data_IF_993575831657
#
_entry.id   IF_993575831657
#
_cell.length_a   1.000
_cell.length_b   1.000
_cell.length_c   1.000
_cell.angle_alpha   90.00
_cell.angle_beta   90.00
_cell.angle_gamma   90.00
#
_symmetry.space_group_name_H-M   'P 1'
#
loop_
_entity.id
_entity.type
_entity.pdbx_description
1 polymer ?
#
# COMPACT_ATOMS: atom_id res chain seq x y z
N UNK A 1 2.81 23.03 3.18
CA UNK A 1 2.74 22.20 1.61
C UNK A 1 3.34 23.48 0.47
N UNK A 2 4.73 22.83 -0.26
CA UNK A 2 4.78 23.68 -1.46
C UNK A 2 3.82 23.45 -2.34
N UNK A 3 2.63 24.55 -2.51
CA UNK A 3 2.02 23.78 -3.68
C UNK A 3 2.36 24.18 -5.35
N UNK A 4 3.76 25.22 -4.92
CA UNK A 4 4.07 25.52 -6.26
C UNK A 4 5.66 25.03 -6.05
N UNK A 5 6.46 24.74 -6.70
CA UNK A 5 8.18 24.01 -7.39
C UNK A 5 8.28 24.35 -8.52
N UNK A 6 9.51 24.58 -8.68
CA UNK A 6 11.10 24.71 -9.87
C UNK A 6 11.49 23.79 -10.15
N UNK A 7 10.90 22.90 -11.60
CA UNK A 7 11.12 21.83 -12.05
C UNK A 7 12.50 22.70 -13.48
N UNK A 8 13.27 21.99 -13.44
CA UNK A 8 14.06 22.08 -14.68
C UNK A 8 14.61 20.89 -15.15
N UNK A 9 14.12 21.31 -16.69
CA UNK A 9 14.69 20.00 -17.98
C UNK A 9 15.35 20.85 -18.92
N UNK A 10 16.19 20.00 -19.57
CA UNK A 10 17.05 20.54 -20.22
C UNK A 10 16.38 20.94 -21.44
N UNK A 11 15.03 20.39 -22.32
CA UNK A 11 14.17 20.35 -22.97
C UNK A 11 13.35 22.00 -23.03
N UNK A 12 13.09 22.14 -22.25
CA UNK A 12 12.23 23.13 -21.48
C UNK A 12 13.33 24.93 -21.66
N UNK A 13 14.11 24.30 -20.47
CA UNK A 13 15.10 25.69 -20.83
C UNK A 13 15.79 26.01 -21.70
N UNK A 14 15.95 24.68 -23.08
CA UNK A 14 16.30 25.07 -24.38
C UNK A 14 15.30 25.92 -25.09
N UNK A 15 13.90 25.61 -25.06
CA UNK A 15 12.95 26.22 -25.66
C UNK A 15 12.99 28.05 -24.91
N UNK A 16 12.60 28.18 -23.84
CA UNK A 16 12.76 29.37 -23.17
C UNK A 16 14.31 30.06 -23.88
N UNK A 17 15.35 29.23 -23.68
CA UNK A 17 16.14 30.04 -23.95
C UNK A 17 16.00 30.52 -25.48
N UNK A 18 15.50 29.74 -26.18
CA UNK A 18 15.10 30.33 -27.63
C UNK A 18 14.17 31.51 -28.05
N UNK A 19 12.88 31.32 -27.36
CA UNK A 19 11.77 31.99 -27.61
C UNK A 19 12.17 33.35 -26.58
N UNK A 20 12.47 33.48 -25.45
CA UNK A 20 13.01 34.51 -24.88
C UNK A 20 13.59 35.57 -25.63
N UNK A 21 14.60 35.71 -26.06
CA UNK A 21 15.28 36.50 -26.98
C UNK A 21 14.55 36.69 -28.18
N UNK A 22 13.77 35.47 -28.91
CA UNK A 22 13.29 36.04 -29.93
C UNK A 22 11.78 36.84 -29.90
N UNK A 23 11.29 36.43 -29.03
CA UNK A 23 10.03 37.65 -28.66
C UNK A 23 10.69 38.98 -28.30
N UNK A 24 11.48 39.01 -27.66
CA UNK A 24 11.82 40.38 -26.93
C UNK A 24 12.74 41.07 -28.37
N UNK A 25 13.33 40.69 -29.48
CA UNK A 25 13.82 41.09 -30.60
C UNK A 25 13.01 41.51 -31.75
N UNK A 26 12.10 40.77 -31.67
CA UNK A 26 10.74 40.77 -32.35
C UNK A 26 9.81 42.37 -31.95
N UNK A 27 9.65 42.12 -30.64
CA UNK A 27 9.19 43.29 -29.73
C UNK A 27 10.38 44.38 -29.79
N UNK A 28 11.18 44.25 -29.64
CA UNK A 28 12.34 45.82 -30.25
C UNK A 28 11.91 46.33 -31.45
N UNK A 29 11.97 45.30 -32.71
CA UNK A 29 11.36 46.25 -34.09
C UNK A 29 10.25 46.76 -33.85
N UNK A 30 9.25 46.99 -33.11
CA UNK A 30 8.04 47.44 -33.53
C UNK A 30 8.02 48.30 -31.90
N UNK A 31 8.98 48.75 -31.44
CA UNK A 31 8.96 49.83 -30.53
C UNK A 31 8.44 49.18 -29.01
N UNK A 32 7.72 47.74 -29.11
CA UNK A 32 6.65 47.36 -27.78
C UNK A 32 7.71 46.85 -26.91
N UNK A 33 8.68 47.39 -26.31
CA UNK A 33 9.93 46.60 -25.51
C UNK A 33 9.25 46.60 -23.95
N UNK A 34 8.50 46.62 -23.73
CA UNK A 34 7.44 46.69 -22.51
C UNK A 34 6.79 45.29 -22.49
N UNK A 35 6.09 45.00 -23.88
CA UNK A 35 5.50 43.84 -24.23
C UNK A 35 6.51 42.83 -24.15
N UNK A 36 7.50 42.61 -24.93
CA UNK A 36 8.71 41.77 -25.18
C UNK A 36 9.12 41.16 -23.77
N UNK A 37 9.13 41.91 -22.50
CA UNK A 37 10.49 41.68 -21.42
C UNK A 37 9.08 41.24 -20.44
N UNK A 38 7.76 41.56 -20.91
CA UNK A 38 6.53 41.21 -20.62
C UNK A 38 6.11 39.73 -20.18
N UNK A 39 6.45 39.26 -21.44
CA UNK A 39 5.89 37.87 -22.35
C UNK A 39 7.00 37.21 -22.41
N UNK A 40 8.54 37.75 -22.73
CA UNK A 40 9.56 36.73 -22.18
C UNK A 40 9.36 36.43 -20.70
N UNK A 41 9.35 37.22 -19.83
CA UNK A 41 9.41 36.78 -18.06
C UNK A 41 8.08 35.84 -18.38
N UNK A 42 7.05 36.05 -18.70
CA UNK A 42 5.95 35.13 -18.77
C UNK A 42 6.37 33.79 -19.24
N UNK A 43 6.97 33.45 -20.44
CA UNK A 43 7.75 32.53 -21.04
C UNK A 43 8.31 31.87 -20.13
N UNK A 44 9.46 32.26 -19.24
CA UNK A 44 10.62 31.87 -18.25
C UNK A 44 9.85 31.14 -17.44
N UNK A 45 8.73 32.00 -16.86
CA UNK A 45 8.25 31.47 -15.49
C UNK A 45 7.35 30.35 -15.67
N UNK A 46 6.52 29.94 -17.21
CA UNK A 46 5.50 28.97 -17.44
C UNK A 46 6.89 28.11 -17.66
N UNK A 47 8.02 28.20 -18.37
CA UNK A 47 9.04 26.78 -18.56
C UNK A 47 9.47 26.55 -17.00
N UNK A 48 10.02 27.04 -16.19
CA UNK A 48 9.98 26.36 -14.74
C UNK A 48 8.77 25.90 -13.79
N UNK A 49 7.85 26.89 -13.91
CA UNK A 49 6.94 26.59 -12.55
C UNK A 49 6.48 25.42 -12.92
N UNK A 50 6.08 24.80 -11.80
CA UNK A 50 5.64 23.29 -11.28
C UNK A 50 4.48 23.72 -10.45
N UNK A 51 2.63 22.95 -11.00
CA UNK A 51 2.37 23.53 -10.12
C UNK A 51 1.56 21.90 -9.57
N UNK A 52 1.60 21.85 -8.09
CA UNK A 52 1.84 20.26 -7.73
C UNK A 52 2.28 19.03 -8.22
N UNK A 53 3.57 19.70 -8.96
CA UNK A 53 4.52 18.39 -9.43
C UNK A 53 4.47 18.30 -11.14
N UNK A 54 3.76 18.86 -11.79
CA UNK A 54 3.47 18.87 -12.93
C UNK A 54 2.66 20.49 -13.43
N UNK A 55 4.23 20.53 -14.44
CA UNK A 55 4.38 21.99 -15.66
C UNK A 55 2.97 22.13 -15.89
N UNK A 56 2.51 22.97 -17.05
CA UNK A 56 1.56 23.29 -17.52
C UNK A 56 1.80 22.89 -18.49
N UNK A 57 2.46 22.53 -19.51
CA UNK A 57 3.00 21.24 -20.55
C UNK A 57 2.06 20.03 -20.16
N UNK A 58 2.54 19.59 -18.97
CA UNK A 58 2.04 18.76 -18.61
C UNK A 58 0.73 18.86 -17.81
N UNK A 59 -0.06 19.28 -16.85
CA UNK A 59 -1.51 19.76 -17.25
C UNK A 59 -2.64 19.61 -18.62
N UNK A 60 -1.79 20.14 -19.55
CA UNK A 60 -2.38 19.96 -21.26
C UNK A 60 -2.34 18.73 -21.39
N UNK A 61 -1.36 18.30 -21.45
CA UNK A 61 -0.76 16.64 -21.90
C UNK A 61 -2.00 16.06 -20.89
N UNK A 62 -1.62 16.08 -19.61
CA UNK A 62 -3.31 15.25 -18.68
C UNK A 62 -4.05 15.20 -19.23
N UNK A 63 -5.19 16.70 -19.45
CA UNK A 63 -6.38 16.91 -19.82
C UNK A 63 -6.76 16.22 -20.94
N UNK A 64 -5.95 16.54 -21.94
CA UNK A 64 -6.01 14.93 -23.41
C UNK A 64 -6.02 14.26 -23.45
N UNK A 65 -4.68 13.30 -22.48
CA UNK A 65 -4.89 12.22 -22.18
C UNK A 65 -6.21 11.42 -21.11
N UNK A 66 -6.30 12.27 -20.01
CA UNK A 66 -7.50 11.92 -19.27
C UNK A 66 -8.86 12.44 -20.51
N UNK A 67 -9.24 13.24 -21.17
CA UNK A 67 -10.51 13.33 -22.09
C UNK A 67 -10.29 12.10 -22.59
N UNK A 68 -9.36 11.49 -23.34
CA UNK A 68 -9.40 10.29 -24.44
C UNK A 68 -9.83 8.85 -23.38
N UNK A 69 -9.54 9.08 -22.73
CA UNK A 69 -9.31 7.79 -21.32
C UNK A 69 -10.38 7.60 -20.07
N UNK A 70 -10.97 8.57 -20.54
CA UNK A 70 -12.65 8.92 -18.90
C UNK A 70 -13.51 7.61 -19.13
N UNK A 71 -13.72 7.42 -20.01
CA UNK A 71 -14.72 6.32 -20.38
C UNK A 71 -14.18 5.19 -20.78
N UNK A 72 -12.83 4.74 -20.70
CA UNK A 72 -12.51 3.18 -21.31
C UNK A 72 -11.85 2.95 -19.68
N UNK A 73 -12.24 1.48 -19.74
CA UNK A 73 -11.72 0.75 -18.20
C UNK A 73 -10.13 0.37 -19.18
N UNK A 74 -9.20 0.47 -17.70
CA UNK A 74 -7.92 -0.21 -18.13
C UNK A 74 -8.16 -1.44 -18.66
N UNK A 75 -7.34 -2.01 -19.58
CA UNK A 75 -7.54 -3.31 -20.05
C UNK A 75 -6.96 -4.21 -19.35
N UNK A 76 -7.58 -5.44 -19.56
CA UNK A 76 -7.26 -6.36 -18.19
C UNK A 76 -5.66 -6.66 -18.89
N UNK A 77 -5.26 -7.30 -17.66
CA UNK A 77 -3.96 -8.04 -17.47
C UNK A 77 -4.26 -9.01 -18.37
N UNK A 78 -2.82 -9.93 -19.41
CA UNK A 78 -3.30 -10.99 -19.73
C UNK A 78 -3.14 -12.18 -19.04
N UNK A 79 -3.64 -13.40 -19.43
CA UNK A 79 -3.53 -14.54 -18.26
C UNK A 79 -2.01 -15.02 -18.09
N UNK A 80 -2.28 -15.21 -16.59
CA UNK A 80 -0.63 -15.36 -16.07
C UNK A 80 -0.34 -16.70 -17.01
N UNK A 81 1.24 -16.89 -17.20
CA UNK A 81 1.70 -18.07 -17.48
C UNK A 81 3.33 -18.06 -16.56
N UNK A 82 2.99 -19.63 -16.28
CA UNK A 82 4.13 -19.96 -15.31
C UNK A 82 5.30 -20.04 -15.75
N UNK A 83 6.58 -19.24 -15.67
CA UNK A 83 7.26 -19.56 -16.34
C UNK A 83 8.41 -21.36 -15.30
N UNK A 84 9.12 -22.08 -15.95
CA UNK A 84 9.96 -23.00 -15.61
C UNK A 84 11.31 -22.42 -16.03
N UNK A 85 12.26 -22.00 -15.20
CA UNK A 85 13.52 -21.91 -15.35
C UNK A 85 14.53 -22.05 -14.02
N UNK A 86 14.56 -23.72 -13.90
CA UNK A 86 16.10 -24.19 -13.47
C UNK A 86 16.30 -23.88 -12.18
N UNK A 87 15.17 -24.24 -11.07
CA UNK A 87 15.60 -24.96 -9.88
C UNK A 87 14.13 -25.90 -9.83
N UNK A 88 13.74 -27.01 -9.10
CA UNK A 88 13.05 -27.90 -9.14
C UNK A 88 12.70 -27.35 -7.65
N UNK A 89 10.86 -26.41 -7.71
CA UNK A 89 10.58 -26.11 -7.11
C UNK A 89 10.01 -24.77 -6.63
N UNK A 90 10.29 -23.88 -7.41
CA UNK A 90 9.77 -22.65 -7.33
C UNK A 90 9.38 -21.93 -9.30
N UNK A 91 7.92 -22.08 -9.21
CA UNK A 91 7.02 -21.62 -10.47
C UNK A 91 7.27 -20.40 -10.49
N UNK A 92 7.54 -19.53 -11.06
CA UNK A 92 7.12 -18.10 -11.13
C UNK A 92 6.44 -17.50 -12.30
N UNK A 93 4.72 -16.90 -11.51
CA UNK A 93 4.19 -16.61 -12.62
C UNK A 93 4.37 -14.90 -13.22
N UNK A 94 4.53 -14.65 -14.62
CA UNK A 94 4.75 -13.84 -15.01
C UNK A 94 3.36 -13.77 -16.20
N UNK A 95 3.15 -12.26 -16.18
CA UNK A 95 2.31 -11.56 -17.52
C UNK A 95 2.12 -10.59 -17.56
N UNK A 96 1.92 -10.14 -19.00
CA UNK A 96 1.71 -8.70 -19.43
C UNK A 96 0.61 -7.98 -18.59
N UNK A 97 1.37 -6.55 -18.32
CA UNK A 97 0.56 -5.76 -17.81
C UNK A 97 0.74 -4.32 -18.62
N UNK A 98 -0.14 -3.63 -19.13
CA UNK A 98 0.01 -2.70 -20.21
C UNK A 98 1.20 -2.97 -21.16
N UNK A 99 2.33 -2.36 -21.68
CA UNK A 99 3.19 -2.83 -22.09
C UNK A 99 4.50 -3.37 -21.57
N UNK A 100 4.43 -3.56 -20.37
CA UNK A 100 5.54 -4.39 -19.49
C UNK A 100 5.36 -5.84 -19.13
N UNK A 101 5.76 -6.86 -19.52
CA UNK A 101 5.86 -8.06 -18.69
C UNK A 101 5.98 -7.69 -17.11
N UNK A 102 5.25 -8.44 -16.17
CA UNK A 102 5.61 -8.27 -14.70
C UNK A 102 5.60 -9.87 -14.29
N UNK A 103 6.62 -9.76 -13.14
CA UNK A 103 6.19 -10.86 -12.00
C UNK A 103 6.13 -10.63 -10.54
N UNK A 104 5.74 -11.03 -9.97
CA UNK A 104 5.18 -10.66 -8.03
C UNK A 104 6.36 -11.76 -7.17
N UNK A 105 6.57 -10.74 -6.34
CA UNK A 105 7.30 -11.54 -5.44
C UNK A 105 6.37 -11.06 -3.96
N UNK A 106 5.63 -11.88 -3.31
CA UNK A 106 5.17 -11.72 -1.87
C UNK A 106 6.13 -11.58 -0.88
N UNK A 107 5.91 -10.61 -0.21
CA UNK A 107 6.78 -10.55 1.38
C UNK A 107 5.54 -10.85 2.03
N UNK A 108 6.49 -12.06 3.01
CA UNK A 108 5.91 -12.91 4.01
C UNK A 108 6.23 -11.85 5.38
N UNK A 109 5.58 -11.46 6.31
CA UNK A 109 5.72 -10.93 7.34
C UNK A 109 6.25 -12.37 8.52
N UNK A 110 6.76 -11.55 9.12
CA UNK A 110 7.29 -12.16 10.10
C UNK A 110 6.32 -12.07 11.31
N UNK A 111 5.85 -13.64 11.75
CA UNK A 111 4.44 -13.73 12.94
C UNK A 111 4.42 -12.96 14.06
N UNK A 112 3.87 -12.31 14.47
CA UNK A 112 3.78 -11.93 16.00
C UNK A 112 4.69 -10.96 16.34
N UNK A 113 4.90 -10.20 15.19
CA UNK A 113 5.72 -8.83 14.97
C UNK A 113 4.64 -7.59 15.86
N UNK A 114 4.87 -6.82 16.84
CA UNK A 114 4.21 -6.24 17.54
C UNK A 114 4.53 -4.68 16.79
N UNK A 115 3.60 -3.48 16.76
CA UNK A 115 3.47 -2.40 16.09
C UNK A 115 3.57 -1.48 17.41
N UNK A 116 4.21 -0.47 17.46
CA UNK A 116 4.17 0.23 19.02
C UNK A 116 4.02 1.56 18.15
N UNK A 117 3.07 2.36 18.16
CA UNK A 117 2.74 4.09 18.26
C UNK A 117 3.55 4.90 19.07
N UNK A 118 4.76 5.26 18.55
CA UNK A 118 5.55 6.69 19.29
C UNK A 118 5.11 7.83 18.73
N UNK A 119 4.47 8.62 19.15
CA UNK A 119 4.32 9.96 19.01
C UNK A 119 3.81 10.20 17.72
N UNK A 120 2.91 9.26 17.22
CA UNK A 120 1.64 8.94 15.82
C UNK A 120 2.61 8.82 14.92
N UNK A 121 3.75 7.92 15.21
CA UNK A 121 4.60 6.95 14.30
C UNK A 121 4.43 5.65 14.37
N UNK A 122 4.38 4.53 13.48
CA UNK A 122 4.66 3.34 13.55
C UNK A 122 5.89 2.53 13.80
N UNK A 123 6.35 2.12 14.92
CA UNK A 123 7.01 1.56 14.66
C UNK A 123 6.91 -0.11 15.00
N UNK A 124 7.81 -0.78 14.02
CA UNK A 124 8.05 -2.19 13.68
C UNK A 124 8.96 -2.35 13.16
N UNK A 125 9.75 -4.03 13.49
CA UNK A 125 10.49 -4.53 13.38
C UNK A 125 11.02 -5.04 11.82
N UNK A 126 9.76 -5.47 11.02
CA UNK A 126 9.67 -6.13 9.92
C UNK A 126 9.58 -5.16 8.60
N UNK A 127 10.38 -4.48 8.41
CA UNK A 127 10.45 -3.21 7.47
C UNK A 127 11.58 -3.81 6.30
N UNK A 128 10.77 -3.60 4.93
CA UNK A 128 11.76 -3.46 3.85
C UNK A 128 12.32 -1.74 3.52
N UNK A 129 13.29 -1.61 3.20
CA UNK A 129 13.86 -0.59 2.71
C UNK A 129 14.12 -0.39 1.41
N UNK A 130 13.18 0.42 0.75
CA UNK A 130 13.21 0.61 -1.00
C UNK A 130 14.74 1.03 -1.53
N UNK A 131 15.48 1.60 -0.43
CA UNK A 131 16.66 1.26 -1.31
C UNK A 131 17.70 0.04 -1.66
N UNK A 132 17.16 -1.08 -0.61
CA UNK A 132 17.66 -2.52 -0.67
C UNK A 132 17.18 -2.57 -1.85
N UNK A 133 16.32 -2.62 -2.22
CA UNK A 133 15.48 -3.26 -3.78
C UNK A 133 16.10 -2.29 -4.73
N UNK A 134 16.55 -1.09 -4.61
CA UNK A 134 17.07 -0.30 -6.13
C UNK A 134 18.97 -1.31 -5.70
N UNK A 135 18.90 -1.27 -4.75
CA UNK A 135 20.75 -2.30 -4.95
C UNK A 135 20.47 -3.23 -5.29
N UNK A 136 19.76 -4.57 -5.25
CA UNK A 136 19.11 -5.36 -5.91
C UNK A 136 19.04 -5.42 -7.38
N UNK A 137 18.28 -4.46 -7.57
CA UNK A 137 18.10 -4.52 -8.92
C UNK A 137 19.11 -3.61 -9.62
N UNK A 138 19.88 -2.82 -9.19
CA UNK A 138 20.62 -2.50 -10.11
C UNK A 138 22.11 -3.68 -9.95
N UNK A 139 21.98 -4.39 -9.27
CA UNK A 139 22.97 -6.24 -9.27
C UNK A 139 22.59 -7.00 -9.93
N UNK A 140 21.27 -7.09 -9.90
CA UNK A 140 20.87 -8.50 -10.50
C UNK A 140 19.94 -7.96 -12.27
N UNK A 141 19.25 -7.00 -12.31
CA UNK A 141 18.80 -6.53 -13.16
C UNK A 141 17.87 -5.26 -13.54
N UNK A 142 19.27 -4.15 -13.87
CA UNK A 142 19.89 -2.88 -13.79
C UNK A 142 18.91 -2.09 -14.66
N UNK A 143 17.99 -2.68 -15.65
CA UNK A 143 17.21 -2.63 -16.68
C UNK A 143 15.74 -2.71 -16.61
N UNK A 144 15.30 -3.20 -15.62
CA UNK A 144 14.37 -3.54 -15.31
C UNK A 144 13.60 -2.14 -13.78
N UNK A 145 12.62 -2.05 -13.57
CA UNK A 145 11.56 -1.64 -12.82
C UNK A 145 11.29 -2.44 -11.60
N UNK A 146 11.44 -2.07 -10.08
CA UNK A 146 9.81 -2.64 -8.98
C UNK A 146 9.09 -1.75 -8.93
N UNK A 147 7.54 -1.68 -8.86
CA UNK A 147 7.04 -1.38 -7.54
C UNK A 147 6.89 -2.14 -6.19
N UNK A 148 6.95 -1.52 -5.03
CA UNK A 148 6.53 -1.70 -4.08
C UNK A 148 4.95 -1.65 -3.61
N UNK A 149 4.42 -2.59 -3.55
CA UNK A 149 3.03 -2.43 -3.46
C UNK A 149 2.13 -3.01 -2.07
N UNK A 150 2.05 -2.18 -1.30
CA UNK A 150 1.49 -2.52 -0.51
C UNK A 150 -0.18 -2.43 -0.11
N UNK A 151 -0.96 -3.26 0.04
CA UNK A 151 -2.52 -3.38 0.06
C UNK A 151 -3.09 -3.70 1.13
N UNK A 152 -4.25 -2.84 1.85
CA UNK A 152 -5.57 -3.44 2.97
C UNK A 152 -6.47 -2.36 3.20
N UNK A 153 -6.65 -2.54 4.75
CA UNK A 153 -7.12 -1.66 5.33
C UNK A 153 -7.37 -1.17 6.95
N UNK A 154 -7.87 0.06 7.65
CA UNK A 154 -7.07 0.37 8.67
C UNK A 154 -8.39 -0.43 9.92
N UNK A 155 -9.45 -0.61 9.21
CA UNK A 155 -10.21 -0.75 10.18
C UNK A 155 -10.87 -1.81 8.62
N UNK A 156 -11.95 -2.74 9.57
CA UNK A 156 -12.58 -3.99 8.17
C UNK A 156 -13.83 -4.03 8.45
N UNK A 157 -14.63 -4.54 7.40
CA UNK A 157 -16.29 -4.08 6.94
C UNK A 157 -16.68 -5.65 7.93
N UNK A 158 -16.98 -6.60 8.59
CA UNK A 158 -17.19 -7.59 8.99
C UNK A 158 -18.19 -7.28 9.88
N UNK A 159 -17.65 -6.15 11.49
CA UNK A 159 -18.58 -5.90 12.13
C UNK A 159 -20.02 -4.59 11.86
N UNK A 160 -20.83 -4.56 12.12
CA UNK A 160 -21.57 -3.31 12.18
C UNK A 160 -20.89 -2.30 12.16
N UNK A 161 -21.26 -0.91 11.90
CA UNK A 161 -20.58 0.34 11.16
C UNK A 161 -20.34 1.10 12.70
N UNK A 162 -21.07 0.50 13.48
CA UNK A 162 -21.36 1.30 15.11
C UNK A 162 -20.12 0.32 15.78
N UNK A 163 -19.45 -0.46 15.44
CA UNK A 163 -18.42 -1.29 16.29
C UNK A 163 -17.45 -0.71 15.55
N UNK A 164 -17.39 -0.72 14.26
CA UNK A 164 -16.13 -0.21 13.03
C UNK A 164 -15.98 1.19 13.40
N UNK A 165 -17.17 2.24 13.50
CA UNK A 165 -16.59 3.54 14.14
C UNK A 165 -16.21 3.91 15.46
N UNK A 166 -16.34 2.79 16.53
CA UNK A 166 -16.03 2.88 17.73
C UNK A 166 -14.61 2.84 17.73
N UNK A 167 -14.30 1.51 17.28
CA UNK A 167 -13.18 1.02 17.46
C UNK A 167 -11.94 2.10 16.24
N UNK A 168 -12.17 2.44 15.20
CA UNK A 168 -11.52 3.74 14.57
C UNK A 168 -11.24 5.28 15.43
N UNK A 169 -12.42 5.44 16.13
CA UNK A 169 -12.41 6.30 17.46
C UNK A 169 -10.89 5.99 18.32
N UNK A 170 -10.94 4.51 19.27
CA UNK A 170 -9.97 3.95 19.73
C UNK A 170 -8.51 3.65 18.97
N UNK A 171 -8.42 3.71 17.99
CA UNK A 171 -6.95 3.96 17.18
C UNK A 171 -6.72 5.03 16.58
N UNK A 172 -7.82 6.00 16.81
CA UNK A 172 -7.20 6.98 16.40
C UNK A 172 -6.84 7.29 14.80
N UNK A 173 -6.16 8.43 14.94
CA UNK A 173 -5.57 8.82 13.41
C UNK A 173 -3.64 8.19 13.47
N UNK A 174 -3.91 7.09 13.83
CA UNK A 174 -2.68 6.23 13.32
C UNK A 174 -2.14 5.10 12.52
N UNK A 175 -1.01 5.16 12.32
CA UNK A 175 -0.61 4.38 10.93
C UNK A 175 -0.70 3.00 11.19
N UNK A 176 -1.63 2.58 12.44
CA UNK A 176 -2.24 1.20 12.31
C UNK A 176 -2.93 0.42 11.29
N UNK A 177 -2.77 -0.31 10.64
CA UNK A 177 -3.31 -0.83 9.86
C UNK A 177 -3.87 -2.45 9.96
N UNK A 178 -5.31 -2.86 10.52
CA UNK A 178 -5.48 -4.01 10.88
C UNK A 178 -4.93 -5.65 9.64
N UNK A 179 -4.98 -5.06 8.47
CA UNK A 179 -4.52 -5.82 7.48
C UNK A 179 -4.23 -4.80 5.89
N UNK A 180 -2.52 -5.67 6.25
CA UNK A 180 -1.89 -4.78 5.53
C UNK A 180 -0.98 -6.45 4.90
N UNK A 181 -0.68 -6.20 3.18
CA UNK A 181 0.34 -6.99 2.63
C UNK A 181 0.82 -6.28 1.50
N UNK A 182 1.76 -6.87 1.28
CA UNK A 182 3.23 -6.45 0.84
C UNK A 182 3.35 -7.17 -0.36
N UNK A 183 3.92 -6.51 -1.63
CA UNK A 183 4.63 -7.62 -3.19
C UNK A 183 5.59 -6.40 -3.30
N UNK A 184 6.19 -7.00 -4.27
CA UNK A 184 7.34 -6.37 -5.18
C UNK A 184 6.98 -7.31 -6.64
N UNK A 185 6.59 -5.84 -7.32
CA UNK A 185 6.43 -6.47 -8.83
C UNK A 185 7.58 -5.99 -9.80
N UNK A 186 7.90 -6.48 -10.23
CA UNK A 186 8.83 -6.81 -10.96
C UNK A 186 8.28 -6.06 -12.63
N UNK A 187 8.65 -5.42 -13.14
CA UNK A 187 9.05 -5.05 -14.30
C UNK A 187 9.58 -4.99 -15.65
N UNK A 188 9.17 -5.79 -16.72
CA UNK A 188 10.17 -5.95 -17.37
C UNK A 188 9.70 -5.05 -18.70
N UNK A 189 10.44 -3.56 -19.47
CA UNK A 189 9.76 -3.20 -21.01
C UNK A 189 10.54 -3.71 -21.66
N UNK A 190 9.90 -4.47 -23.03
CA UNK A 190 10.66 -5.32 -23.66
C UNK A 190 11.85 -4.30 -24.61
N UNK A 191 11.87 -3.26 -24.53
CA UNK A 191 12.17 -2.07 -25.86
C UNK A 191 13.79 -2.02 -24.37
N UNK A 192 13.73 -1.61 -23.32
CA UNK A 192 14.89 -1.55 -22.29
C UNK A 192 15.61 -2.45 -21.88
N UNK A 193 14.81 -3.65 -22.16
CA UNK A 193 15.52 -4.63 -21.06
C UNK A 193 15.79 -6.10 -22.31
N UNK A 194 15.87 -5.34 -23.87
CA UNK A 194 16.18 -6.06 -25.00
C UNK A 194 17.79 -6.58 -24.85
N UNK A 195 18.68 -6.28 -24.31
CA UNK A 195 20.09 -6.62 -24.86
C UNK A 195 20.09 -8.17 -23.39
N UNK A 196 19.60 -7.48 -22.25
CA UNK A 196 19.49 -9.03 -21.15
C UNK A 196 18.70 -9.76 -21.66
N UNK A 197 17.54 -10.04 -22.09
CA UNK A 197 16.82 -10.82 -22.25
C UNK A 197 17.63 -11.95 -23.53
N UNK A 198 18.45 -10.99 -24.40
CA UNK A 198 19.19 -11.76 -25.24
C UNK A 198 19.82 -12.49 -24.91
N UNK A 199 20.33 -12.48 -24.26
CA UNK A 199 21.22 -13.54 -23.49
C UNK A 199 20.60 -14.98 -22.78
N UNK A 200 18.96 -14.89 -23.01
CA UNK A 200 18.71 -16.01 -22.18
C UNK A 200 17.56 -16.75 -23.13
N UNK A 201 17.56 -16.09 -24.59
CA UNK A 201 17.21 -16.46 -25.23
C UNK A 201 16.14 -15.06 -26.19
N UNK A 202 15.40 -15.69 -27.23
CA UNK A 202 14.84 -14.96 -28.71
C UNK A 202 13.47 -14.29 -28.38
N UNK A 203 13.29 -13.04 -28.65
CA UNK A 203 11.72 -13.10 -28.29
C UNK A 203 10.92 -13.00 -26.65
N UNK A 204 9.98 -13.34 -27.03
CA UNK A 204 8.94 -13.25 -25.07
C UNK A 204 9.65 -14.38 -24.46
N UNK A 205 10.07 -15.48 -25.37
CA UNK A 205 10.62 -16.62 -24.05
C UNK A 205 11.97 -15.83 -23.20
N UNK A 206 12.99 -15.14 -24.40
CA UNK A 206 14.21 -14.73 -23.72
C UNK A 206 13.73 -13.74 -22.51
N UNK A 207 13.03 -12.47 -23.07
CA UNK A 207 12.32 -11.69 -21.90
C UNK A 207 11.55 -12.17 -20.32
N UNK A 208 10.89 -13.45 -21.29
CA UNK A 208 10.09 -14.64 -19.73
C UNK A 208 10.95 -14.95 -18.80
N UNK A 209 12.50 -15.60 -19.54
CA UNK A 209 13.61 -15.85 -18.80
C UNK A 209 14.48 -15.06 -18.10
N UNK A 210 14.25 -13.72 -18.70
CA UNK A 210 15.03 -13.30 -17.65
C UNK A 210 14.29 -12.79 -16.45
N UNK A 211 13.24 -12.06 -16.69
CA UNK A 211 12.38 -11.46 -15.36
C UNK A 211 12.22 -12.87 -14.77
N UNK A 212 11.91 -14.10 -15.02
CA UNK A 212 11.63 -15.06 -14.16
C UNK A 212 13.19 -15.29 -13.16
N UNK A 213 14.45 -15.50 -13.75
CA UNK A 213 15.33 -15.54 -13.10
C UNK A 213 15.79 -14.03 -12.26
N UNK A 214 15.52 -13.23 -12.62
CA UNK A 214 15.88 -12.17 -11.98
C UNK A 214 15.03 -11.96 -10.42
N UNK A 215 13.69 -12.81 -10.89
CA UNK A 215 12.51 -11.92 -9.91
C UNK A 215 13.04 -13.35 -8.53
N UNK A 216 13.45 -14.70 -8.87
CA UNK A 216 14.38 -15.73 -7.92
C UNK A 216 15.52 -15.29 -7.10
N UNK A 217 16.09 -14.34 -8.03
CA UNK A 217 17.33 -13.89 -7.37
C UNK A 217 17.22 -12.82 -6.68
N UNK A 218 16.00 -11.81 -6.54
CA UNK A 218 16.19 -10.75 -5.77
C UNK A 218 15.31 -11.56 -4.81
N UNK A 219 14.23 -12.30 -5.02
CA UNK A 219 13.81 -13.23 -3.55
C UNK A 219 15.02 -13.66 -2.85
N UNK A 220 15.93 -14.00 -3.34
CA UNK A 220 16.59 -15.56 -2.18
C UNK A 220 17.98 -13.98 -1.89
N UNK A 221 18.25 -13.04 -2.58
CA UNK A 221 19.11 -12.29 -1.68
C UNK A 221 17.99 -11.31 -0.69
N UNK A 222 16.36 -10.85 -0.98
CA UNK A 222 16.06 -10.64 0.06
C UNK A 222 15.93 -11.44 0.92
N UNK A 223 16.07 -12.93 1.11
CA UNK A 223 15.75 -14.00 2.32
C UNK A 223 16.81 -13.82 2.81
N UNK A 224 18.13 -13.41 2.10
CA UNK A 224 19.98 -13.50 2.73
C UNK A 224 19.59 -11.90 3.50
N UNK A 225 19.03 -11.03 3.57
CA UNK A 225 18.59 -9.67 4.39
C UNK A 225 17.89 -10.50 5.46
N UNK A 226 16.96 -11.29 5.53
CA UNK A 226 16.11 -11.35 6.91
C UNK A 226 14.76 -11.32 6.48
N UNK A 227 14.10 -11.13 5.22
CA UNK A 227 12.78 -10.39 4.74
C UNK A 227 12.37 -11.90 3.85
N UNK A 228 11.59 -12.83 4.09
CA UNK A 228 10.97 -13.60 3.33
C UNK A 228 10.34 -13.08 2.50
N UNK A 229 10.67 -13.72 1.39
CA UNK A 229 10.42 -12.79 -0.10
C UNK A 229 10.01 -14.13 -0.77
N UNK A 230 8.69 -14.62 -1.17
CA UNK A 230 8.74 -15.55 -2.03
C UNK A 230 8.14 -15.48 -3.69
N UNK A 231 8.55 -15.80 -4.13
CA UNK A 231 7.98 -15.76 -5.98
C UNK A 231 6.93 -16.21 -6.14
N UNK A 232 5.90 -15.39 -6.42
CA UNK A 232 4.14 -15.75 -6.58
C UNK A 232 3.98 -16.41 -7.65
N UNK A 233 3.64 -17.77 -7.40
CA UNK A 233 3.24 -18.52 -8.50
C UNK A 233 2.06 -18.22 -9.38
N UNK A 234 0.83 -17.26 -8.58
CA UNK A 234 -0.22 -16.88 -9.06
C UNK A 234 -0.33 -14.96 -9.17
N UNK A 235 -1.04 -14.67 -9.65
CA UNK A 235 -1.07 -13.70 -9.43
C UNK A 235 -2.55 -12.71 -8.86
N UNK A 236 -3.64 -14.41 -8.38
CA UNK A 236 -4.68 -13.73 -7.62
C UNK A 236 -4.79 -13.48 -6.91
N UNK A 237 -3.96 -13.57 -5.53
CA UNK A 237 -4.19 -12.91 -4.51
C UNK A 237 -3.43 -11.27 -4.49
N UNK A 238 -2.34 -11.11 -4.98
CA UNK A 238 -1.99 -9.87 -5.53
C UNK A 238 -3.56 -9.05 -6.06
N UNK A 239 -3.88 -9.82 -7.11
CA UNK A 239 -5.22 -9.17 -8.11
C UNK A 239 -6.24 -8.64 -7.01
N UNK A 240 -6.78 -9.16 -6.13
CA UNK A 240 -7.59 -9.62 -4.89
C UNK A 240 -7.31 -8.30 -4.08
N UNK A 241 -6.14 -7.92 -4.07
CA UNK A 241 -5.53 -7.16 -2.69
C UNK A 241 -5.99 -5.98 -3.49
N UNK A 242 -5.52 -5.93 -4.62
CA UNK A 242 -5.01 -4.52 -5.48
C UNK A 242 -6.35 -4.01 -5.84
N UNK A 243 -7.47 -4.89 -6.36
CA UNK A 243 -8.77 -4.63 -6.78
C UNK A 243 -9.52 -3.79 -6.44
N UNK A 244 -9.69 -2.88 -7.50
CA UNK A 244 -10.86 -1.35 -7.63
C UNK A 244 -11.97 -1.73 -8.26
N UNK A 245 -13.15 -1.26 -7.93
CA UNK A 245 -14.22 -0.99 -9.04
C UNK A 245 -13.79 0.32 -9.78
N UNK A 246 -14.05 -0.14 -10.99
CA UNK A 246 -13.76 0.91 -12.12
C UNK A 246 -14.74 1.27 -13.37
N UNK A 247 -16.06 2.01 -13.10
CA UNK A 247 -16.68 2.58 -13.94
C UNK A 247 -15.89 3.45 -14.68
N UNK A 248 -16.08 4.75 -14.18
CA UNK A 248 -15.39 6.38 -15.02
C UNK A 248 -14.20 6.70 -14.17
N UNK A 249 -13.32 7.62 -14.91
CA UNK A 249 -12.49 8.07 -14.14
C UNK A 249 -12.63 9.41 -14.16
N UNK A 250 -12.95 9.94 -13.30
CA UNK A 250 -13.35 11.88 -13.18
C UNK A 250 -11.80 12.86 -13.35
N UNK A 251 -11.79 13.65 -12.77
CA UNK A 251 -10.47 14.46 -13.13
C UNK A 251 -9.72 14.08 -11.85
N UNK A 252 -10.44 13.69 -10.29
CA UNK A 252 -9.82 13.84 -9.31
C UNK A 252 -10.03 12.41 -8.85
N UNK A 253 -10.97 11.64 -8.92
CA UNK A 253 -11.24 10.59 -8.65
C UNK A 253 -11.71 9.07 -9.67
N UNK A 254 -11.41 8.20 -9.21
CA UNK A 254 -12.16 7.24 -10.18
C UNK A 254 -13.84 6.48 -9.40
N UNK A 255 -14.44 6.84 -9.81
CA UNK A 255 -15.66 6.48 -9.65
C UNK A 255 -16.27 4.58 -9.87
N UNK A 256 -16.27 3.87 -8.85
CA UNK A 256 -16.86 2.33 -9.20
C UNK A 256 -18.16 2.33 -8.89
N UNK A 257 -18.84 1.29 -8.85
CA UNK A 257 -20.37 0.71 -8.25
C UNK A 257 -20.63 0.98 -7.31
N UNK A 258 -19.83 1.33 -6.15
CA UNK A 258 -20.51 1.46 -5.14
C UNK A 258 -19.63 2.21 -4.23
N UNK A 259 -18.04 2.85 -4.77
CA UNK A 259 -17.09 2.93 -4.40
C UNK A 259 -16.06 4.19 -5.09
N UNK A 260 -15.66 5.30 -4.20
CA UNK A 260 -14.57 6.02 -5.22
C UNK A 260 -13.17 5.93 -4.47
N UNK A 261 -12.21 5.58 -6.08
CA UNK A 261 -10.92 5.69 -5.18
C UNK A 261 -10.85 6.82 -6.02
N UNK A 262 -9.83 7.85 -4.97
CA UNK A 262 -8.77 8.60 -5.16
C UNK A 262 -7.38 8.47 -5.14
N UNK A 263 -6.20 9.13 -6.07
CA UNK A 263 -5.31 8.50 -6.11
C UNK A 263 -4.58 9.66 -5.59
N UNK A 264 -3.08 9.79 -4.87
CA UNK A 264 -2.72 11.13 -4.35
C UNK A 264 -1.13 10.70 -4.47
N UNK A 265 -0.38 11.82 -4.13
CA UNK A 265 1.01 12.15 -4.09
C UNK A 265 1.09 12.13 -2.72
N UNK A 266 1.89 11.78 -1.73
CA UNK A 266 2.24 12.11 -0.14
C UNK A 266 3.38 11.41 0.10
N UNK A 267 4.29 12.67 0.64
CA UNK A 267 5.85 12.71 0.50
C UNK A 267 5.65 12.05 2.06
N UNK A 268 4.68 12.21 2.71
CA UNK A 268 4.91 12.12 4.31
C UNK A 268 5.32 10.53 4.63
N UNK A 269 5.74 9.51 3.78
CA UNK A 269 5.55 8.08 3.26
C UNK A 269 4.80 7.60 4.54
N UNK A 270 5.02 6.13 5.04
CA UNK A 270 4.15 5.04 5.12
C UNK A 270 3.42 5.47 6.58
N UNK A 271 3.87 6.32 7.54
CA UNK A 271 3.09 6.64 8.97
C UNK A 271 1.96 7.81 8.37
N UNK A 272 1.95 9.01 7.27
CA UNK A 272 0.79 9.68 6.56
C UNK A 272 0.38 8.63 5.92
N UNK A 273 0.38 7.83 4.98
CA UNK A 273 -0.25 6.95 4.00
C UNK A 273 -1.28 6.25 4.55
N UNK A 274 -1.03 5.25 6.02
CA UNK A 274 -1.98 4.68 6.38
C UNK A 274 -2.57 5.17 7.95
N UNK A 275 -2.35 6.18 8.02
CA UNK A 275 -2.96 7.17 9.10
C UNK A 275 -4.35 7.76 8.72
N UNK A 276 -4.29 7.95 7.09
CA UNK A 276 -5.43 8.44 6.99
C UNK A 276 -6.52 7.49 6.85
N UNK A 277 -8.02 8.12 6.63
CA UNK A 277 -8.99 7.50 6.73
C UNK A 277 -9.56 6.96 5.64
N UNK A 278 -9.68 4.97 5.51
CA UNK A 278 -10.22 4.72 3.80
C UNK A 278 -10.65 3.29 3.98
N UNK A 279 -11.26 2.93 3.53
CA UNK A 279 -12.28 1.89 3.26
C UNK A 279 -11.33 0.71 2.83
N UNK A 280 -10.16 1.12 1.95
CA UNK A 280 -9.27 0.50 1.39
C UNK A 280 -7.70 1.37 0.89
N UNK A 281 -7.07 0.54 1.26
CA UNK A 281 -5.45 2.14 0.83
C UNK A 281 -4.33 1.01 0.19
N UNK A 282 -4.24 1.26 -0.98
CA UNK A 282 -3.06 0.73 -1.47
C UNK A 282 -1.92 2.07 -2.04
N UNK A 283 -0.37 1.50 -1.23
CA UNK A 283 0.27 2.51 -1.51
C UNK A 283 1.27 1.38 -2.70
N UNK A 284 2.12 2.09 -3.39
CA UNK A 284 3.44 1.84 -4.02
C UNK A 284 4.23 2.55 -4.78
N UNK A 285 5.36 1.73 -4.64
CA UNK A 285 6.87 2.98 -4.48
C UNK A 285 7.32 2.42 -5.73
N UNK A 286 7.96 2.82 -6.45
CA UNK A 286 8.25 2.52 -7.53
C UNK A 286 9.90 2.91 -7.72
N UNK A 287 10.45 2.41 -8.19
CA UNK A 287 12.48 1.99 -7.72
C UNK A 287 12.79 1.58 -9.10
N UNK A 288 13.46 2.51 -9.54
CA UNK A 288 14.79 2.20 -10.92
C UNK A 288 15.61 2.23 -10.36
N UNK A 289 17.11 1.54 -11.03
CA UNK A 289 18.18 2.59 -10.68
C UNK A 289 19.02 3.33 -11.52
N UNK A 290 18.82 4.24 -9.99
CA UNK A 290 19.95 5.75 -10.73
C UNK A 290 18.48 6.95 -10.67
N UNK A 291 17.18 6.14 -10.66
CA UNK A 291 16.62 7.28 -10.64
C UNK A 291 15.87 7.47 -9.40
N UNK A 292 15.31 8.83 -8.71
CA UNK A 292 14.47 9.09 -7.76
C UNK A 292 13.42 8.11 -7.76
N UNK A 293 12.93 7.84 -6.58
CA UNK A 293 11.48 6.96 -6.47
C UNK A 293 10.17 7.39 -6.76
N UNK A 294 9.48 7.07 -6.87
CA UNK A 294 8.28 7.75 -7.09
C UNK A 294 7.26 7.07 -6.31
N UNK A 295 6.31 7.61 -5.65
CA UNK A 295 5.02 7.07 -4.42
C UNK A 295 3.59 7.43 -5.53
N UNK A 296 2.67 6.45 -5.24
CA UNK A 296 1.59 6.79 -5.08
C UNK A 296 0.49 6.50 -4.15
N UNK A 297 -0.61 6.89 -3.64
CA UNK A 297 -1.39 6.38 -2.77
C UNK A 297 -3.09 6.42 -3.32
N UNK A 298 -3.70 5.48 -3.33
CA UNK A 298 -4.46 5.29 -3.49
C UNK A 298 -5.65 4.89 -2.36
N UNK A 299 -6.41 5.66 -2.03
CA UNK A 299 -7.73 5.57 -0.87
C UNK A 299 -9.22 5.69 -1.37
N UNK A 300 -9.13 4.22 -0.62
CA UNK A 300 -11.18 4.26 -1.95
C UNK A 300 -12.02 4.32 -0.25
N UNK A 301 -12.67 5.11 -0.63
CA UNK A 301 -13.81 5.45 0.34
C UNK A 301 -15.45 5.16 -0.34
N UNK A 302 -15.97 4.86 0.13
CA UNK A 302 -17.49 4.50 0.42
C UNK A 302 -17.95 6.21 0.12
N UNK A 303 -18.23 6.98 0.36
CA UNK A 303 -18.20 8.41 -0.03
C UNK A 303 -17.36 9.29 -0.84
N UNK A 304 -17.14 10.29 -1.47
CA UNK A 304 -16.46 11.06 -2.38
C UNK A 304 -15.62 11.74 -1.07
N UNK A 305 -14.12 10.96 -1.81
CA UNK A 305 -12.96 11.18 -1.00
C UNK A 305 -12.97 12.75 -0.60
N UNK A 306 -12.54 13.12 0.73
CA UNK A 306 -12.01 14.76 0.99
C UNK A 306 -10.44 14.57 0.76
N UNK A 307 -9.77 15.24 0.47
CA UNK A 307 -8.28 15.15 -0.13
C UNK A 307 -7.60 15.39 1.90
N UNK A 308 -6.69 14.09 2.49
CA UNK A 308 -6.26 14.20 3.52
C UNK A 308 -5.30 15.32 3.53
N UNK A 309 -5.15 15.77 5.01
CA UNK A 309 -3.62 16.73 5.32
C UNK A 309 -2.77 15.58 4.67
N UNK A 310 -1.34 16.14 4.13
CA UNK A 310 -0.41 15.99 3.66
C UNK A 310 -0.70 15.20 2.42
N UNK A 311 -1.44 15.44 1.77
CA UNK A 311 -2.14 14.68 0.36
C UNK A 311 -1.87 15.95 -0.69
N UNK A 312 -1.48 15.27 -2.12
CA UNK A 312 -2.07 16.10 -3.12
C UNK A 312 -2.37 15.03 -4.32
N UNK A 313 -3.87 15.11 -4.37
CA UNK A 313 -4.80 14.46 -5.17
C UNK A 313 -4.20 14.74 -6.88
N UNK A 314 -3.72 13.35 -7.92
CA UNK A 314 -3.21 13.29 -9.00
C UNK A 314 -4.27 13.47 -10.02
N UNK A 315 -4.24 14.88 -10.08
CA UNK A 315 -5.51 15.35 -11.22
C UNK A 315 -5.24 15.08 -12.55
N UNK A 316 -6.28 14.18 -13.10
CA UNK A 316 -6.07 13.68 -14.56
C UNK A 316 -5.35 12.54 -14.83
N UNK A 317 -4.51 12.34 -13.25
CA UNK A 317 -4.01 10.30 -13.71
C UNK A 317 -4.46 9.81 -12.76
N UNK A 318 -5.53 9.59 -12.44
CA UNK A 318 -6.40 8.80 -11.98
C UNK A 318 -5.87 7.28 -11.66
N UNK A 319 -6.55 7.02 -13.30
CA UNK A 319 -5.95 6.25 -13.90
C UNK A 319 -4.52 5.26 -14.60
N UNK A 320 -3.80 6.15 -14.50
CA UNK A 320 -1.78 6.06 -14.90
C UNK A 320 -1.01 5.92 -13.47
N UNK A 321 -2.05 6.34 -12.41
CA UNK A 321 -1.51 5.83 -10.55
C UNK A 321 -2.03 4.55 -10.09
N UNK A 322 -3.28 4.13 -11.29
CA UNK A 322 -3.17 2.21 -10.51
C UNK A 322 -2.21 1.61 -11.08
N UNK A 323 -1.46 2.03 -12.21
CA UNK A 323 -0.08 1.55 -12.77
C UNK A 323 1.12 2.23 -11.74
N UNK A 324 0.87 2.40 -11.04
CA UNK A 324 1.86 3.39 -9.99
C UNK A 324 2.74 4.36 -11.13
N UNK A 325 2.05 4.96 -11.66
CA UNK A 325 2.74 6.05 -12.50
C UNK A 325 2.42 7.21 -11.61
N UNK A 326 3.42 8.05 -11.22
CA UNK A 326 3.50 9.45 -10.64
C UNK A 326 3.89 10.61 -11.24
N UNK A 327 3.94 11.59 -11.53
CA UNK A 327 4.91 12.81 -12.42
C UNK A 327 5.77 13.16 -11.32
N UNK A 328 5.50 13.19 -9.94
CA UNK A 328 6.60 13.37 -8.66
C UNK A 328 7.17 12.26 -7.94
N UNK A 329 7.98 12.98 -8.04
CA UNK A 329 9.61 12.31 -7.49
C UNK A 329 9.45 12.31 -6.06
N UNK A 330 9.91 11.22 -5.44
CA UNK A 330 9.77 11.57 -4.07
C UNK A 330 11.22 10.80 -3.66
N UNK A 331 11.24 10.13 -2.32
CA UNK A 331 12.49 9.37 -1.44
C UNK A 331 12.51 8.03 -1.09
N UNK A 332 13.56 7.46 -0.72
CA UNK A 332 13.40 6.02 -0.26
C UNK A 332 13.07 6.22 0.99
N UNK A 333 12.03 4.43 1.28
CA UNK A 333 11.60 4.34 2.81
C UNK A 333 11.86 3.53 2.98
N UNK A 334 11.41 3.44 4.19
CA UNK A 334 11.21 1.80 4.92
C UNK A 334 10.13 1.38 5.43
N UNK A 335 9.48 0.23 4.53
CA UNK A 335 8.03 -0.11 4.59
C UNK A 335 7.78 -1.31 5.23
N UNK A 336 6.74 -1.03 6.15
CA UNK A 336 6.26 -1.94 7.26
C UNK A 336 5.73 -3.31 6.06
N UNK A 337 6.33 -4.36 6.51
CA UNK A 337 5.73 -5.63 5.30
C UNK A 337 4.61 -6.07 5.61
N UNK A 338 3.88 -6.32 6.74
CA UNK A 338 2.80 -7.04 7.14
C UNK A 338 2.07 -6.26 8.17
N UNK A 339 0.61 -6.75 8.75
CA UNK A 339 -0.30 -5.85 8.79
C UNK A 339 0.29 -5.00 10.70
N UNK A 340 -0.37 -3.91 11.12
CA UNK A 340 0.18 -3.59 12.60
C UNK A 340 -0.83 -4.83 13.69
N UNK A 341 -2.29 -5.27 13.02
CA UNK A 341 -2.96 -6.22 13.58
C UNK A 341 -3.72 -5.13 14.31
N UNK A 342 -3.97 -6.00 15.82
CA UNK A 342 -5.41 -5.52 16.38
C UNK A 342 -4.73 -5.08 18.11
N UNK A 343 -4.84 -4.15 18.53
CA UNK A 343 -4.82 -3.32 19.46
C UNK A 343 -4.72 -4.28 20.68
N UNK A 344 -3.91 -4.56 21.60
CA UNK A 344 -3.62 -5.36 22.63
C UNK A 344 -3.62 -4.84 23.93
N UNK A 345 -2.77 -3.65 23.83
CA UNK A 345 -2.43 -2.39 24.70
C UNK A 345 -1.67 -1.77 24.81
N UNK A 346 -1.28 -0.89 25.95
CA UNK A 346 0.34 -0.21 25.59
C UNK A 346 1.21 -0.72 26.34
N UNK A 347 2.34 0.48 25.95
CA UNK A 347 3.53 0.12 26.90
C UNK A 347 3.26 0.94 28.57
N UNK A 348 4.16 0.53 28.91
CA UNK A 348 4.27 1.66 30.49
C UNK A 348 4.58 2.96 30.13
N UNK A 349 4.35 3.26 29.09
CA UNK A 349 4.57 4.75 28.71
C UNK A 349 3.78 5.45 28.28
N UNK A 350 2.63 3.97 27.65
CA UNK A 350 1.09 4.48 27.46
C UNK A 350 1.49 5.10 25.68
N UNK A 351 2.47 4.06 25.08
CA UNK A 351 2.24 4.34 23.35
C UNK A 351 1.30 2.38 23.36
N UNK A 352 0.53 3.06 22.57
CA UNK A 352 -0.59 1.92 21.78
C UNK A 352 0.13 1.13 21.10
N UNK A 353 0.18 -0.71 21.63
CA UNK A 353 0.75 -1.94 21.28
C UNK A 353 -0.17 -2.78 20.20
N UNK A 354 0.17 -2.77 19.19
CA UNK A 354 -0.56 -3.67 17.66
C UNK A 354 -0.37 -5.52 17.64
N UNK A 355 -1.02 -5.91 17.51
CA UNK A 355 -0.26 -7.36 17.23
C UNK A 355 -1.22 -7.84 16.33
N UNK A 356 -0.27 -8.60 15.36
CA UNK A 356 -1.02 -9.25 13.90
C UNK A 356 -0.99 -10.77 14.09
N UNK A 357 -2.88 -10.89 14.00
CA UNK A 357 -3.20 -12.21 13.92
C UNK A 357 -2.84 -12.96 12.68
N UNK A 358 -3.18 -12.25 11.80
CA UNK A 358 -3.70 -12.28 10.26
C UNK A 358 -2.46 -13.14 9.31
N UNK A 359 -1.31 -13.62 10.01
CA UNK A 359 -0.53 -14.55 8.75
C UNK A 359 -0.05 -16.00 9.51
N UNK A 360 -0.55 -16.32 10.58
CA UNK A 360 -0.05 -17.62 10.98
C UNK A 360 -1.52 -18.32 11.77
N UNK A 361 -1.71 -19.92 11.81
CA UNK A 361 -2.60 -20.10 12.48
C UNK A 361 -2.12 -20.31 14.28
N UNK A 362 -3.00 -19.76 15.00
CA UNK A 362 -3.06 -19.58 16.35
C UNK A 362 -4.00 -20.31 17.39
N UNK A 363 -3.62 -20.18 18.73
CA UNK A 363 -4.53 -20.46 19.45
C UNK A 363 -4.25 -19.89 20.53
N UNK A 364 -5.50 -19.09 21.26
CA UNK A 364 -5.26 -17.67 21.93
C UNK A 364 -6.16 -18.06 22.95
N UNK A 365 -5.26 -17.94 24.81
CA UNK A 365 -6.36 -18.17 25.91
C UNK A 365 -5.94 -16.86 26.18
N UNK A 366 -7.38 -16.30 26.70
CA UNK A 366 -7.77 -14.85 27.02
C UNK A 366 -7.76 -15.09 28.47
N UNK A 367 -7.18 -14.12 29.37
CA UNK A 367 -7.51 -14.30 30.71
C UNK A 367 -8.34 -13.86 31.58
N UNK A 368 -9.26 -13.42 31.04
CA UNK A 368 -10.10 -13.15 31.53
C UNK A 368 -11.56 -12.58 30.27
N UNK A 369 -12.98 -12.41 30.99
CA UNK A 369 -13.95 -11.85 30.52
C UNK A 369 -13.97 -10.53 29.55
N UNK A 370 -13.23 -9.64 30.54
CA UNK A 370 -12.81 -8.15 29.59
C UNK A 370 -11.86 -8.26 28.60
N UNK A 371 -10.33 -8.82 28.34
CA UNK A 371 -9.75 -9.29 27.68
C UNK A 371 -10.63 -10.09 26.44
N UNK A 372 -11.08 -11.09 27.02
CA UNK A 372 -12.23 -11.66 25.85
C UNK A 372 -13.15 -10.81 24.82
N UNK A 373 -13.38 -10.00 25.77
CA UNK A 373 -14.15 -9.30 24.98
C UNK A 373 -13.78 -7.91 24.14
N UNK A 374 -12.67 -7.54 24.72
CA UNK A 374 -11.94 -6.60 23.43
C UNK A 374 -11.54 -7.19 22.69
N UNK A 375 -10.99 -8.21 22.95
CA UNK A 375 -9.84 -9.18 21.82
C UNK A 375 -11.21 -9.18 20.69
N UNK A 376 -12.30 -9.97 20.86
CA UNK A 376 -13.36 -10.23 20.11
C UNK A 376 -13.78 -9.34 19.56
N UNK A 377 -14.13 -7.82 19.70
CA UNK A 377 -14.62 -6.77 19.56
C UNK A 377 -13.83 -6.28 18.49
N UNK A 378 -12.42 -6.12 19.20
CA UNK A 378 -11.32 -5.43 17.88
C UNK A 378 -10.86 -5.78 17.06
N UNK A 379 -11.00 -7.37 17.05
CA UNK A 379 -10.83 -8.43 16.18
C UNK A 379 -12.43 -8.30 14.86
N UNK A 380 -13.60 -8.46 15.51
CA UNK A 380 -14.36 -7.82 14.20
C UNK A 380 -14.37 -6.76 13.84
N UNK A 381 -14.39 -5.70 14.52
CA UNK A 381 -14.19 -4.56 13.74
C UNK A 381 -12.50 -4.04 13.23
N UNK A 382 -11.51 -4.97 13.18
CA UNK A 382 -10.81 -5.40 12.41
C UNK A 382 -10.79 -5.81 11.08
N UNK A 383 -11.70 -6.45 10.48
CA UNK A 383 -12.08 -7.33 9.49
C UNK A 383 -12.05 -8.69 9.73
N UNK A 384 -12.20 -9.39 10.50
CA UNK A 384 -12.17 -10.89 10.96
C UNK A 384 -13.41 -11.48 11.22
N UNK A 385 -13.69 -12.59 10.67
CA UNK A 385 -15.03 -12.90 11.01
C UNK A 385 -14.96 -13.65 12.20
N UNK A 386 -15.58 -13.60 13.19
CA UNK A 386 -15.91 -14.35 14.51
C UNK A 386 -16.81 -15.26 14.69
N UNK A 387 -16.33 -16.42 14.97
CA UNK A 387 -17.52 -17.73 15.49
C UNK A 387 -17.13 -18.01 16.84
N UNK A 388 -18.26 -17.84 17.55
CA UNK A 388 -18.35 -17.80 19.46
C UNK A 388 -19.45 -18.97 19.48
N UNK A 389 -19.46 -19.77 20.58
CA UNK A 389 -20.24 -20.73 21.19
C UNK A 389 -21.40 -19.86 21.48
N UNK A 390 -22.62 -21.12 21.72
CA UNK A 390 -23.77 -20.69 21.22
C UNK A 390 -24.48 -19.89 22.44
N UNK A 391 -23.35 -20.50 24.14
CA UNK A 391 -23.76 -19.42 24.91
C UNK A 391 -23.80 -17.93 24.98
N UNK A 392 -22.79 -17.67 24.07
CA UNK A 392 -22.60 -16.08 23.29
C UNK A 392 -23.38 -15.47 22.38
N UNK A 393 -24.41 -16.06 22.39
CA UNK A 393 -26.04 -15.56 21.11
C UNK A 393 -26.30 -14.33 21.23
N UNK A 394 -26.23 -13.32 22.22
CA UNK A 394 -26.58 -12.27 22.15
C UNK A 394 -25.55 -11.30 22.48
N UNK A 395 -24.32 -11.38 22.66
CA UNK A 395 -23.39 -11.20 22.28
C UNK A 395 -22.66 -10.89 21.01
N UNK A 396 -22.77 -12.42 20.56
CA UNK A 396 -22.55 -12.29 19.21
C UNK A 396 -23.30 -11.37 18.28
N UNK A 397 -24.70 -11.17 18.23
CA UNK A 397 -25.19 -10.05 17.34
C UNK A 397 -24.79 -8.51 17.37
N UNK A 398 -24.49 -8.42 18.67
CA UNK A 398 -23.46 -6.79 18.46
C UNK A 398 -22.73 -6.92 17.70
N UNK A 399 -21.82 -7.70 17.36
CA UNK A 399 -20.74 -8.08 17.04
C UNK A 399 -21.01 -7.94 15.23
N UNK A 400 -22.03 -8.69 15.27
CA UNK A 400 -21.95 -9.83 13.83
C UNK A 400 -21.48 -10.71 13.65
N UNK A 401 -21.13 -11.81 15.01
CA UNK A 401 -20.41 -12.81 14.79
C UNK A 401 -21.53 -13.96 14.87
N UNK A 402 -20.74 -15.04 14.42
CA UNK A 402 -21.60 -16.01 14.05
C UNK A 402 -21.57 -17.17 15.46
N UNK A 403 -22.06 -17.92 15.41
CA UNK A 403 -22.65 -18.97 16.49
C UNK A 403 -21.85 -20.52 15.84
N UNK A 404 -21.03 -20.96 16.33
CA UNK A 404 -20.87 -22.41 16.21
C UNK A 404 -19.86 -23.35 17.02
N UNK A 405 -19.98 -24.65 16.85
CA UNK A 405 -19.41 -25.48 17.58
C UNK A 405 -18.14 -25.52 18.24
N UNK A 406 -17.17 -24.45 17.52
CA UNK A 406 -15.89 -23.93 17.80
C UNK A 406 -15.28 -22.51 17.70
N UNK A 407 -15.25 -21.88 18.75
CA UNK A 407 -15.14 -20.86 18.23
C UNK A 407 -13.85 -20.39 18.10
N UNK A 408 -13.66 -19.22 16.91
CA UNK A 408 -12.48 -18.55 16.37
C UNK A 408 -12.78 -17.39 16.03
N UNK A 409 -11.92 -16.84 15.76
CA UNK A 409 -11.45 -15.67 14.83
C UNK A 409 -11.15 -16.09 13.62
N UNK A 410 -11.68 -15.79 12.55
CA UNK A 410 -11.18 -16.25 10.99
C UNK A 410 -10.70 -14.69 10.57
N UNK A 411 -8.93 -14.38 10.33
CA UNK A 411 -9.10 -13.70 9.09
C UNK A 411 -8.68 -14.25 7.71
N UNK A 412 -7.76 -13.27 6.83
CA UNK A 412 -8.06 -13.26 5.33
C UNK A 412 -7.47 -15.05 5.10
N UNK A 413 -6.57 -14.61 5.76
CA UNK A 413 -5.14 -16.07 5.87
C UNK A 413 -4.93 -16.94 6.61
N UNK A 414 -5.33 -16.60 7.96
CA UNK A 414 -5.06 -17.21 9.31
C UNK A 414 -6.25 -17.19 10.25
N UNK A 415 -6.30 -18.35 10.73
CA UNK A 415 -7.11 -18.28 12.02
C UNK A 415 -6.74 -18.38 13.45
N UNK A 416 -7.02 -17.87 14.50
CA UNK A 416 -7.41 -17.26 15.95
C UNK A 416 -8.10 -18.26 16.43
N UNK A 417 -8.15 -19.50 17.30
CA UNK A 417 -9.13 -20.24 17.75
C UNK A 417 -8.89 -19.80 19.28
N UNK A 418 -9.85 -19.46 19.83
CA UNK A 418 -10.39 -18.96 21.04
C UNK A 418 -10.62 -19.97 22.21
N UNK A 419 -9.33 -21.01 22.07
CA UNK A 419 -9.51 -22.04 23.05
C UNK A 419 -8.41 -22.99 22.55
N UNK A 420 -8.15 -24.28 23.14
CA UNK A 420 -6.99 -25.04 23.04
C UNK A 420 -7.35 -25.83 21.29
N UNK A 421 -6.05 -25.93 20.80
CA UNK A 421 -5.95 -26.73 19.33
C UNK A 421 -4.68 -27.59 19.31
N UNK A 422 -4.78 -28.97 19.41
CA UNK A 422 -4.01 -28.88 18.99
C UNK A 422 -2.81 -29.09 17.83
N UNK A 423 -1.29 -28.52 18.04
CA UNK A 423 -0.51 -28.95 16.77
C UNK A 423 -0.45 -27.38 16.10
N UNK A 424 -0.90 -26.64 17.31
CA UNK A 424 -0.87 -24.71 16.63
C UNK A 424 -0.36 -24.07 17.88
N UNK A 425 0.06 -22.91 17.42
CA UNK A 425 1.22 -22.12 18.33
C UNK A 425 0.11 -21.53 19.53
N UNK A 426 0.79 -21.57 20.36
CA UNK A 426 0.00 -21.33 21.69
C UNK A 426 0.44 -19.37 22.10
N UNK A 427 -0.44 -18.46 22.19
CA UNK A 427 -0.70 -17.17 22.74
C UNK A 427 -1.26 -17.18 23.98
N UNK A 428 -0.82 -16.59 24.99
CA UNK A 428 -1.77 -16.21 26.04
C UNK A 428 -1.70 -14.25 26.02
N UNK A 429 -3.01 -14.22 26.23
CA UNK A 429 -3.07 -12.67 25.96
C UNK A 429 -3.73 -12.00 28.12
N UNK A 430 -3.30 -11.76 28.95
CA UNK A 430 -3.48 -11.19 29.92
C UNK A 430 -3.44 -9.61 29.81
N UNK A 431 -3.95 -8.82 31.29
CA UNK A 431 -4.43 -7.81 31.22
C UNK A 431 -2.79 -6.74 31.59
N UNK A 432 -1.77 -7.54 31.76
CA UNK A 432 -0.61 -6.89 31.76
C UNK A 432 0.87 -7.50 30.82
N UNK A 433 0.22 -8.76 29.70
CA UNK A 433 1.24 -9.26 29.07
C UNK A 433 0.87 -9.67 28.11
N UNK A 434 1.62 -10.23 26.80
CA UNK A 434 1.70 -11.06 26.15
C UNK A 434 2.05 -11.91 25.40
N UNK A 435 2.06 -13.41 25.69
CA UNK A 435 2.73 -14.19 25.45
C UNK A 435 2.89 -14.78 24.03
N UNK A 436 3.41 -14.89 23.04
CA UNK A 436 3.85 -15.47 22.17
C UNK A 436 5.12 -16.19 22.09
N UNK A 437 4.90 -17.17 20.55
CA UNK A 437 5.86 -17.69 19.84
C UNK A 437 7.21 -17.13 20.12
N UNK A 438 7.09 -15.79 19.69
CA UNK A 438 7.87 -14.98 18.95
C UNK A 438 8.32 -14.25 20.14
N UNK A 439 7.62 -13.67 20.95
CA UNK A 439 7.77 -12.93 22.54
C UNK A 439 7.23 -13.72 23.77
N UNK A 440 8.32 -14.62 24.51
CA UNK A 440 7.79 -15.18 26.00
C UNK A 440 7.25 -14.38 26.80
N UNK A 441 7.05 -13.02 26.84
CA UNK A 441 6.38 -12.41 27.46
C UNK A 441 6.55 -10.71 27.18
N UNK A 442 5.88 -10.43 26.40
CA UNK A 442 6.22 -8.77 26.00
C UNK A 442 4.82 -8.25 26.92
N UNK A 443 4.93 -7.11 27.60
CA UNK A 443 4.91 -6.46 28.75
C UNK A 443 3.69 -5.38 28.16
N UNK A 444 2.72 -5.66 28.46
CA UNK A 444 1.60 -4.84 27.97
C UNK A 444 0.84 -3.49 29.22
N UNK A 445 -0.01 -2.54 29.18
CA UNK A 445 -1.27 -2.17 30.27
C UNK A 445 -2.53 -2.99 29.12
N UNK A 446 -3.34 -2.94 29.75
CA UNK A 446 -4.53 -2.72 28.81
C UNK A 446 -5.18 -1.44 29.24
N UNK A 447 -5.91 -0.94 27.60
CA UNK A 447 -6.37 0.22 27.40
C UNK A 447 -8.06 -0.16 27.45
N UNK A 448 -8.25 0.53 28.43
CA UNK A 448 -9.74 0.77 28.48
C UNK A 448 -10.81 2.15 28.50
N UNK A 449 -11.00 1.95 27.34
CA UNK A 449 -11.92 3.20 26.51
C UNK A 449 -13.19 2.84 27.02
N UNK A 450 -13.83 3.88 27.86
CA UNK A 450 -15.17 3.55 28.42
C UNK A 450 -16.00 3.09 27.50
N UNK A 451 -16.13 3.40 26.08
CA UNK A 451 -17.00 3.21 25.11
C UNK A 451 -17.00 1.94 24.73
N UNK A 452 -16.18 1.29 24.91
CA UNK A 452 -15.80 -0.40 25.02
C UNK A 452 -16.88 -1.30 26.26
N UNK A 453 -17.18 -0.55 27.26
CA UNK A 453 -17.51 -1.32 28.23
C UNK A 453 -19.09 -1.48 28.22
N UNK A 454 -19.72 -0.90 27.30
CA UNK A 454 -21.12 -1.65 26.87
C UNK A 454 -21.50 -3.03 26.63
N UNK A 455 -20.03 -3.18 25.88
CA UNK A 455 -19.88 -4.80 25.34
C UNK A 455 -19.41 -5.71 26.78
N UNK A 456 -19.41 -5.10 27.41
CA UNK A 456 -18.72 -6.20 28.77
C UNK A 456 -20.28 -6.52 29.67
N UNK A 457 -21.05 -5.46 29.74
CA UNK A 457 -22.34 -6.03 30.22
C UNK A 457 -23.33 -6.38 29.55
N UNK A 458 -22.90 -6.72 28.34
CA UNK A 458 -23.79 -7.79 27.17
C UNK A 458 -23.21 -9.17 27.52
N UNK A 459 -22.16 -9.25 27.87
CA UNK A 459 -21.66 -10.57 28.21
C UNK A 459 -22.04 -10.94 29.66
N UNK A 460 -21.98 -10.43 31.00
CA UNK A 460 -22.33 -10.51 32.14
C UNK A 460 -24.08 -10.82 32.17
N UNK A 461 -24.69 -10.56 30.94
CA UNK A 461 -26.34 -11.14 31.39
C UNK A 461 -26.24 -12.49 30.18
#
# INVERSE_FOLDING_TARGET
>A
MRHFGFRFTTGHLLWAATLVPAVVLLCMHFDLLWLGITLGVLIALFSVLAIRGRRLTGWIAAMFAWQRRRKVAPPAPSEPAVGATVMPGDHVAVRWLGDHLVSVVELVPRSFTPTVIVNGEAFTDDNLDTRLVEQLLAAHGPDLEADIVSAGYRVGKTAPSSVVALYEQVVGPYAAPANRRTWIVLRANPDETRRSALRRGTGVAGLAGYLVATTTRIADQLASHGIDARPARSFEEYDRATAISFERETWSTIKGRSTFTAAYSAPGGPNMWWSARADHTITRVRVKPGQAPTATVLLTTLATPTTPRGFSCLFGGQRAALEGLSPITDRHYELPIGSAGVLVGETADRYPVYMPFDNVDSTINLGDAHVFTQFVVRSAAAGAVVTLAPQFKEFAGFINARIGNVPKVAWPNATTYLGPHPGISRILLRHNFIDTPRHRQLPIQLINPREESRFQMALEK
#
